data_IF_970293134886
#
_entry.id   IF_970293134886
#
_cell.length_a   1.000
_cell.length_b   1.000
_cell.length_c   1.000
_cell.angle_alpha   90.00
_cell.angle_beta   90.00
_cell.angle_gamma   90.00
#
_symmetry.space_group_name_H-M   'P 1'
#
loop_
_entity.id
_entity.type
_entity.pdbx_description
1 polymer ?
#
# COMPACT_ATOMS: atom_id res chain seq x y z
N UNK A 1 -26.14 9.99 -11.44
CA UNK A 1 -24.81 9.42 -11.17
C UNK A 1 -24.01 8.88 -10.14
N UNK A 2 -24.26 7.47 -10.03
CA UNK A 2 -23.81 6.86 -9.29
C UNK A 2 -22.52 7.47 -8.18
N UNK A 3 -22.13 7.54 -7.31
CA UNK A 3 -20.86 7.64 -6.81
C UNK A 3 -19.67 6.56 -6.92
N UNK A 4 -18.76 7.33 -7.28
CA UNK A 4 -17.52 6.80 -7.61
C UNK A 4 -17.22 5.26 -6.80
N UNK A 5 -17.31 4.02 -6.86
CA UNK A 5 -16.83 3.31 -5.47
C UNK A 5 -15.73 3.05 -5.45
N UNK A 6 -14.89 3.64 -6.03
CA UNK A 6 -13.03 3.07 -5.61
C UNK A 6 -12.47 4.49 -4.91
N UNK A 7 -12.99 5.47 -3.71
CA UNK A 7 -12.59 5.74 -2.99
C UNK A 7 -12.10 5.00 -2.03
N UNK A 8 -10.72 4.79 -2.06
CA UNK A 8 -9.95 4.36 -1.30
C UNK A 8 -9.84 5.71 0.10
N UNK A 9 -9.44 5.13 1.80
CA UNK A 9 -9.27 5.91 2.55
C UNK A 9 -8.43 5.05 3.20
N UNK A 10 -7.23 6.09 3.50
CA UNK A 10 -6.15 5.55 4.61
C UNK A 10 -6.77 5.24 6.31
N UNK A 11 -6.38 4.38 6.54
CA UNK A 11 -6.90 4.48 8.51
C UNK A 11 -5.50 4.38 9.32
N UNK A 12 -5.53 5.29 9.98
CA UNK A 12 -4.40 5.27 11.18
C UNK A 12 -4.45 4.46 12.28
N UNK A 13 -3.52 4.20 13.07
CA UNK A 13 -4.13 3.82 14.28
C UNK A 13 -3.80 4.74 15.44
N UNK A 14 -4.20 5.13 16.87
CA UNK A 14 -3.64 6.43 17.78
C UNK A 14 -2.17 6.74 17.47
N UNK A 15 -1.17 6.03 17.21
CA UNK A 15 -0.14 6.31 17.14
C UNK A 15 0.19 7.43 15.63
N UNK A 16 -0.51 7.27 14.95
CA UNK A 16 -0.62 8.07 13.77
C UNK A 16 -0.30 7.05 12.34
N UNK A 17 0.04 5.61 12.67
CA UNK A 17 0.81 4.88 11.79
C UNK A 17 0.13 4.30 10.90
N UNK A 18 -0.25 4.31 9.75
CA UNK A 18 -0.91 3.82 8.25
C UNK A 18 -0.66 1.89 9.20
N UNK A 19 -2.10 1.09 8.85
CA UNK A 19 -2.59 0.14 9.37
C UNK A 19 -3.63 -0.51 8.25
N UNK A 20 -4.04 0.07 7.43
CA UNK A 20 -4.99 0.08 6.61
C UNK A 20 -5.89 0.87 5.48
N UNK A 21 -5.91 0.21 4.26
CA UNK A 21 -6.44 1.07 3.05
C UNK A 21 -8.32 0.12 3.09
N UNK A 22 -8.75 1.24 3.06
CA UNK A 22 -10.12 0.44 3.39
C UNK A 22 -11.38 1.62 2.00
N UNK A 23 -12.41 0.97 1.46
CA UNK A 23 -13.19 1.47 0.70
C UNK A 23 -14.06 2.29 1.25
N UNK A 24 -14.56 3.21 0.83
CA UNK A 24 -15.30 4.84 1.26
C UNK A 24 -16.15 4.16 2.12
N UNK A 25 -17.12 3.34 1.68
CA UNK A 25 -18.49 2.67 2.64
C UNK A 25 -17.59 2.29 4.19
N UNK A 26 -16.56 1.53 4.19
CA UNK A 26 -16.21 0.94 5.73
C UNK A 26 -15.67 1.98 6.34
N UNK A 27 -15.17 3.21 5.47
CA UNK A 27 -14.62 4.02 6.38
C UNK A 27 -15.42 5.27 7.16
N UNK A 28 -16.91 5.81 6.02
CA UNK A 28 -18.18 6.09 6.97
C UNK A 28 -18.40 5.37 7.92
N UNK A 29 -18.56 3.76 7.62
CA UNK A 29 -19.03 3.45 9.05
C UNK A 29 -18.14 3.42 10.24
N UNK A 30 -17.13 3.45 9.85
CA UNK A 30 -16.05 3.91 11.21
C UNK A 30 -16.27 5.41 11.94
N UNK A 31 -16.45 6.19 11.17
CA UNK A 31 -16.60 7.54 11.60
C UNK A 31 -17.82 7.94 12.05
N UNK A 32 -19.11 7.23 11.43
CA UNK A 32 -20.31 7.68 12.08
C UNK A 32 -20.56 6.75 13.24
N UNK A 33 -19.47 5.82 13.45
CA UNK A 33 -20.04 5.18 14.58
C UNK A 33 -18.60 5.22 15.80
N UNK A 34 -18.39 6.46 15.66
CA UNK A 34 -17.50 6.93 16.74
C UNK A 34 -16.21 6.45 16.65
N UNK A 35 -15.58 5.45 15.79
CA UNK A 35 -15.12 4.63 16.02
C UNK A 35 -13.47 5.27 15.80
N UNK A 36 -13.46 6.25 15.04
CA UNK A 36 -12.52 7.03 14.03
C UNK A 36 -12.88 8.30 14.07
N UNK A 37 -11.78 9.51 14.06
CA UNK A 37 -11.88 10.96 13.43
C UNK A 37 -11.52 10.87 12.31
N UNK A 38 -11.94 11.94 10.80
CA UNK A 38 -11.59 12.19 9.92
C UNK A 38 -10.42 13.31 9.90
N UNK A 39 -9.22 12.69 9.21
CA UNK A 39 -8.06 13.88 9.50
C UNK A 39 -8.38 14.71 8.30
N UNK A 40 -8.09 16.07 8.60
CA UNK A 40 -8.12 16.90 7.22
C UNK A 40 -6.51 17.79 8.11
N UNK A 41 -5.79 18.13 6.71
CA UNK A 41 -4.65 18.76 6.64
C UNK A 41 -5.61 20.55 5.83
N UNK A 42 -4.82 21.53 7.41
CA UNK A 42 -5.30 22.98 6.46
C UNK A 42 -4.17 23.73 7.67
N UNK A 43 -3.81 24.78 6.73
CA UNK A 43 -2.57 25.91 6.67
C UNK A 43 -1.19 24.55 7.23
N UNK A 44 -0.63 23.31 6.83
CA UNK A 44 0.54 22.92 7.63
C UNK A 44 -0.29 22.20 8.96
N UNK A 45 -1.46 22.38 9.54
CA UNK A 45 -1.76 21.06 10.70
C UNK A 45 -2.73 20.04 10.64
N UNK A 46 -2.73 18.95 10.98
CA UNK A 46 -3.77 18.02 10.94
C UNK A 46 -4.92 18.22 11.90
N UNK A 47 -6.16 18.65 11.78
CA UNK A 47 -7.23 18.76 12.79
C UNK A 47 -7.94 17.10 12.67
N UNK A 48 -8.54 16.80 13.58
CA UNK A 48 -9.49 15.90 13.72
C UNK A 48 -10.73 16.37 13.67
N UNK A 49 -11.65 15.39 13.24
CA UNK A 49 -12.72 15.78 12.87
C UNK A 49 -13.87 14.44 13.32
N UNK A 50 -14.69 14.38 14.48
CA UNK A 50 -15.82 13.79 14.89
C UNK A 50 -16.99 13.71 13.82
N UNK A 51 -17.58 12.60 13.68
CA UNK A 51 -18.46 12.81 12.24
C UNK A 51 -19.48 13.84 12.64
N UNK A 52 -20.01 14.39 13.24
CA UNK A 52 -20.63 15.85 13.59
C UNK A 52 -20.14 16.96 12.96
N UNK A 53 -18.73 17.07 13.52
CA UNK A 53 -18.18 18.22 12.73
C UNK A 53 -17.60 17.64 11.48
N UNK A 54 -17.25 16.63 10.97
CA UNK A 54 -16.74 16.71 9.81
C UNK A 54 -17.61 16.69 8.92
N UNK A 55 -19.43 16.33 9.36
CA UNK A 55 -20.97 16.53 8.87
C UNK A 55 -20.73 18.19 8.25
N UNK A 56 -20.77 18.82 9.35
CA UNK A 56 -20.82 20.39 9.14
C UNK A 56 -19.44 21.11 8.58
N UNK A 57 -18.33 20.71 8.73
CA UNK A 57 -17.08 21.43 7.97
C UNK A 57 -17.42 20.86 6.26
N UNK A 58 -18.07 19.86 6.39
CA UNK A 58 -18.88 19.11 4.43
C UNK A 58 -19.38 20.47 4.58
N UNK A 59 -20.83 20.75 4.89
CA UNK A 59 -21.62 21.54 4.67
C UNK A 59 -21.20 23.40 4.64
N UNK A 60 -20.28 23.37 4.96
CA UNK A 60 -19.90 24.89 5.13
C UNK A 60 -18.70 25.28 4.09
N UNK A 61 -18.00 23.89 3.81
CA UNK A 61 -17.20 24.42 2.94
C UNK A 61 -17.23 22.86 1.84
N UNK A 62 -18.39 23.41 0.99
CA UNK A 62 -18.78 22.27 0.24
C UNK A 62 -17.59 21.36 -0.96
N UNK A 63 -17.35 20.45 -0.78
CA UNK A 63 -16.28 19.48 -1.63
C UNK A 63 -16.64 19.75 -3.29
N UNK A 64 -15.49 20.17 -3.83
CA UNK A 64 -15.12 19.58 -5.63
C UNK A 64 -16.58 18.72 -5.82
N UNK A 65 -17.31 18.48 -6.93
CA UNK A 65 -18.23 17.01 -7.47
C UNK A 65 -17.06 15.99 -7.38
N UNK A 66 -16.20 16.19 -7.60
CA UNK A 66 -15.32 14.59 -7.56
C UNK A 66 -14.95 14.14 -5.94
N UNK A 67 -14.88 15.22 -4.88
CA UNK A 67 -14.23 14.56 -4.03
C UNK A 67 -15.74 14.55 -2.95
N UNK A 68 -17.04 14.75 -3.65
CA UNK A 68 -18.01 14.20 -2.54
C UNK A 68 -19.04 13.49 -2.71
N UNK A 69 -18.88 12.82 -1.43
CA UNK A 69 -20.36 12.01 -1.39
C UNK A 69 -21.77 12.28 -1.42
N UNK A 70 -22.71 12.21 -2.35
CA UNK A 70 -23.85 12.62 -2.84
C UNK A 70 -25.12 11.85 -1.93
N UNK A 71 -25.56 12.17 -0.97
CA UNK A 71 -26.82 11.63 -0.79
C UNK A 71 -28.19 12.98 -1.09
N UNK A 72 -29.85 11.98 -1.07
CA UNK A 72 -31.07 13.01 -1.39
C UNK A 72 -30.20 14.71 -0.52
N UNK A 73 -30.53 14.10 0.88
CA UNK A 73 -30.33 15.46 1.30
C UNK A 73 -29.04 15.98 2.05
N UNK A 74 -28.23 15.24 1.69
CA UNK A 74 -26.70 16.10 2.10
C UNK A 74 -25.52 15.76 1.24
N UNK A 75 -24.63 16.48 1.12
CA UNK A 75 -23.09 16.63 0.10
C UNK A 75 -21.94 16.42 1.41
N UNK A 76 -21.34 15.46 1.52
CA UNK A 76 -20.37 15.05 2.16
C UNK A 76 -19.17 14.94 1.45
N UNK A 77 -17.89 15.62 2.05
CA UNK A 77 -16.53 15.27 1.69
C UNK A 77 -15.87 13.56 1.96
N UNK A 78 -15.61 13.38 1.29
CA UNK A 78 -14.84 11.99 1.11
C UNK A 78 -13.82 12.27 2.31
N UNK A 79 -13.96 11.17 3.28
CA UNK A 79 -12.61 11.71 4.07
C UNK A 79 -11.73 11.17 3.54
N UNK A 80 -9.75 11.49 3.44
CA UNK A 80 -8.91 10.73 3.11
C UNK A 80 -8.05 9.99 3.75
N UNK A 81 -8.23 10.65 5.07
CA UNK A 81 -7.68 9.48 5.93
C UNK A 81 -8.23 10.03 7.32
N UNK A 82 -8.42 8.31 7.93
CA UNK A 82 -8.90 8.05 9.28
C UNK A 82 -7.97 8.13 10.63
N UNK A 83 -8.02 8.46 11.39
CA UNK A 83 -7.93 8.20 12.60
C UNK A 83 -8.75 7.32 13.87
N UNK A 84 -8.18 6.01 14.11
CA UNK A 84 -8.76 5.53 14.87
C UNK A 84 -8.85 5.46 16.31
N UNK A 85 -9.31 5.45 17.25
CA UNK A 85 -10.05 6.50 18.50
C UNK A 85 -9.98 5.25 19.42
N UNK A 86 -9.35 4.04 19.19
CA UNK A 86 -9.23 2.98 20.66
C UNK A 86 -7.86 2.15 19.90
N UNK A 87 -7.32 2.19 18.71
CA UNK A 87 -6.56 1.40 18.17
C UNK A 87 -5.13 1.64 18.45
N UNK A 88 -4.27 1.16 19.00
CA UNK A 88 -2.82 1.47 19.01
C UNK A 88 -2.06 0.51 19.42
N UNK A 89 -2.24 -0.50 18.58
CA UNK A 89 -2.06 -1.98 17.89
C UNK A 89 -0.80 -1.06 16.82
N UNK A 90 0.34 -1.62 16.74
CA UNK A 90 1.15 -1.38 15.39
C UNK A 90 1.09 -2.82 14.96
N UNK A 91 0.32 -2.56 13.80
CA UNK A 91 0.24 -3.96 12.82
C UNK A 91 1.83 -4.53 12.63
N UNK A 92 1.78 -5.85 13.01
CA UNK A 92 2.88 -6.54 12.23
C UNK A 92 2.93 -6.39 10.67
N UNK A 93 3.54 -5.46 10.07
CA UNK A 93 3.92 -5.45 8.54
C UNK A 93 4.55 -6.65 7.68
N UNK A 94 3.30 -7.58 8.16
CA UNK A 94 3.46 -9.05 7.31
C UNK A 94 3.19 -8.82 5.77
N UNK A 95 4.19 -8.80 4.73
CA UNK A 95 3.56 -8.77 3.41
C UNK A 95 3.34 -10.23 2.89
N UNK A 96 2.30 -10.66 2.39
CA UNK A 96 2.42 -11.97 2.11
C UNK A 96 3.21 -12.37 1.33
N UNK A 97 3.30 -12.94 1.34
CA UNK A 97 4.54 -13.77 -0.02
C UNK A 97 3.44 -14.29 -1.23
N UNK A 98 3.18 -13.83 -2.27
CA UNK A 98 2.49 -14.09 -3.25
C UNK A 98 3.04 -13.99 -4.52
N UNK A 99 2.60 -14.37 -5.74
CA UNK A 99 3.38 -14.20 -7.13
C UNK A 99 3.33 -12.58 -7.51
N UNK A 100 2.43 -11.77 -7.22
CA UNK A 100 2.06 -10.39 -7.67
C UNK A 100 2.53 -9.55 -6.39
N UNK A 101 2.97 -9.92 -5.66
CA UNK A 101 3.49 -9.43 -4.60
C UNK A 101 5.55 -9.68 -4.93
N UNK A 102 6.23 -10.31 -5.29
CA UNK A 102 7.39 -10.58 -5.82
C UNK A 102 7.24 -9.94 -7.04
N UNK A 103 6.43 -9.88 -7.87
CA UNK A 103 6.08 -9.26 -8.95
C UNK A 103 6.50 -7.29 -9.24
N UNK A 104 5.79 -7.02 -8.18
CA UNK A 104 5.85 -5.52 -7.78
C UNK A 104 7.06 -5.49 -7.23
N UNK A 105 7.84 -6.00 -6.19
CA UNK A 105 9.21 -6.00 -5.46
C UNK A 105 9.84 -6.04 -6.54
N UNK A 106 10.38 -6.75 -7.60
CA UNK A 106 10.61 -6.51 -8.89
C UNK A 106 10.32 -6.04 -9.88
N UNK A 107 9.99 -5.10 -9.55
CA UNK A 107 8.88 -4.16 -10.70
C UNK A 107 9.00 -4.71 -11.63
N UNK A 108 7.99 -6.03 -11.80
CA UNK A 108 8.34 -6.56 -13.46
C UNK A 108 9.50 -7.23 -13.86
N UNK A 109 10.77 -6.90 -13.89
CA UNK A 109 11.86 -6.89 -13.74
C UNK A 109 12.46 -8.40 -14.06
N UNK A 110 13.03 -9.07 -15.03
CA UNK A 110 13.69 -10.22 -14.89
C UNK A 110 14.71 -10.37 -13.94
N UNK A 111 15.07 -11.08 -13.07
CA UNK A 111 16.38 -10.48 -12.03
C UNK A 111 17.45 -11.37 -12.81
N UNK A 112 17.28 -11.84 -14.12
CA UNK A 112 18.73 -12.39 -14.85
C UNK A 112 19.07 -11.76 -15.67
N UNK A 113 17.98 -11.66 -16.25
CA UNK A 113 18.28 -10.33 -17.82
C UNK A 113 18.38 -9.20 -17.69
N UNK A 114 17.42 -8.71 -17.01
CA UNK A 114 17.29 -7.60 -16.36
C UNK A 114 16.59 -6.70 -17.13
N UNK A 115 15.89 -7.40 -17.60
CA UNK A 115 14.41 -6.60 -19.08
C UNK A 115 13.33 -7.25 -17.97
N UNK A 116 12.41 -5.86 -18.35
CA UNK A 116 10.89 -5.50 -18.04
C UNK A 116 10.11 -6.40 -18.55
N UNK A 117 9.30 -7.14 -18.55
CA UNK A 117 8.10 -7.75 -18.67
C UNK A 117 6.48 -7.82 -18.61
N UNK A 118 5.82 -8.15 -19.34
CA UNK A 118 4.44 -8.63 -19.08
C UNK A 118 4.20 -9.21 -17.95
N UNK A 119 3.30 -9.53 -16.93
CA UNK A 119 2.69 -10.55 -16.08
C UNK A 119 2.44 -11.45 -16.62
N UNK A 120 2.54 -12.16 -17.82
CA UNK A 120 1.27 -13.13 -18.35
C UNK A 120 3.81 -14.24 -18.85
N UNK A 121 4.10 -12.99 -19.28
CA UNK A 121 5.74 -13.39 -19.48
C UNK A 121 7.06 -13.86 -18.71
N UNK A 122 6.08 -13.46 -17.15
CA UNK A 122 7.17 -13.81 -15.76
C UNK A 122 6.47 -15.17 -15.38
N UNK A 123 7.64 -15.83 -14.10
CA UNK A 123 7.56 -16.89 -13.43
C UNK A 123 7.82 -16.41 -11.93
N UNK A 124 8.04 -17.28 -11.58
CA UNK A 124 8.23 -17.47 -10.05
C UNK A 124 9.69 -18.45 -10.40
N UNK A 125 11.06 -18.19 -9.91
CA UNK A 125 12.11 -19.17 -10.14
C UNK A 125 12.22 -19.32 -8.35
N UNK A 126 13.24 -20.20 -7.80
CA UNK A 126 13.60 -20.79 -6.93
C UNK A 126 15.18 -20.35 -7.29
N UNK A 127 15.80 -19.33 -6.50
CA UNK A 127 16.93 -19.21 -6.67
C UNK A 127 18.03 -20.14 -6.87
N UNK A 128 18.05 -20.73 -5.25
CA UNK A 128 18.45 -22.48 -4.76
C UNK A 128 17.09 -23.38 -5.41
N UNK A 129 17.58 -23.87 -6.18
CA UNK A 129 16.35 -25.16 -6.88
C UNK A 129 15.93 -25.68 -5.12
N UNK A 130 14.13 -26.28 -5.71
CA UNK A 130 14.07 -27.29 -4.57
C UNK A 130 14.83 -28.59 -4.46
N UNK A 131 14.79 -28.73 -5.24
CA UNK A 131 15.70 -30.23 -5.56
C UNK A 131 16.88 -30.56 -4.59
N UNK A 132 17.39 -29.40 -4.06
CA UNK A 132 18.54 -29.28 -3.93
C UNK A 132 17.67 -28.41 -2.43
N UNK A 133 16.64 -28.18 -1.63
CA UNK A 133 16.62 -28.21 -0.88
C UNK A 133 15.65 -26.52 -0.53
N UNK A 134 15.73 -25.75 -1.91
CA UNK A 134 15.51 -24.51 -1.88
C UNK A 134 14.25 -24.04 -1.20
N UNK A 135 13.78 -23.53 -0.06
CA UNK A 135 13.08 -22.45 0.06
C UNK A 135 11.83 -21.93 -0.98
N UNK A 136 10.72 -22.18 -0.40
CA UNK A 136 9.69 -20.81 -1.04
C UNK A 136 9.86 -19.74 0.35
N UNK A 137 10.04 -18.88 0.27
CA UNK A 137 10.33 -17.80 0.85
C UNK A 137 10.90 -16.09 -0.19
N UNK A 138 10.84 -15.58 0.44
CA UNK A 138 11.52 -14.09 0.17
C UNK A 138 12.84 -13.94 -0.43
N UNK A 139 13.37 -14.73 0.44
CA UNK A 139 14.77 -14.73 0.78
C UNK A 139 15.80 -16.01 -0.35
N UNK A 140 14.57 -16.73 -1.12
CA UNK A 140 14.71 -17.29 -2.12
C UNK A 140 14.00 -17.48 -3.86
N UNK A 141 13.14 -16.60 -3.57
CA UNK A 141 12.04 -16.48 -4.78
C UNK A 141 12.49 -15.13 -5.24
N UNK A 142 12.66 -14.87 -7.23
CA UNK A 142 12.99 -14.27 -7.81
C UNK A 142 11.76 -14.20 -8.83
N UNK A 143 11.56 -12.71 -9.42
CA UNK A 143 11.30 -12.76 -10.71
C UNK A 143 11.63 -13.51 -11.88
N UNK A 144 11.31 -14.05 -12.69
CA UNK A 144 11.85 -14.67 -13.62
C UNK A 144 11.29 -14.70 -15.60
N UNK A 145 11.50 -14.21 -16.38
CA UNK A 145 11.48 -14.40 -17.86
C UNK A 145 11.20 -15.91 -18.11
N UNK A 146 10.51 -16.31 -19.16
CA UNK A 146 10.23 -17.99 -19.33
C UNK A 146 11.65 -18.03 -20.00
N UNK A 147 12.48 -17.40 -20.56
CA UNK A 147 13.53 -17.67 -21.26
C UNK A 147 14.82 -18.19 -19.78
N UNK A 148 14.77 -17.05 -19.18
CA UNK A 148 15.61 -17.37 -17.90
C UNK A 148 15.34 -18.44 -17.03
N UNK A 149 14.03 -18.15 -17.19
CA UNK A 149 13.28 -19.42 -15.78
C UNK A 149 14.32 -20.64 -16.33
N UNK A 150 13.65 -21.42 -17.88
CA UNK A 150 13.87 -22.60 -18.33
C UNK A 150 15.46 -23.04 -18.95
N UNK A 151 16.19 -21.36 -19.24
CA UNK A 151 17.80 -22.01 -19.24
C UNK A 151 18.28 -22.06 -17.67
N UNK A 152 18.07 -21.58 -16.97
CA UNK A 152 18.57 -21.92 -15.35
C UNK A 152 17.76 -22.95 -15.26
N UNK A 153 16.72 -23.78 -15.43
CA UNK A 153 15.79 -24.90 -14.74
C UNK A 153 16.46 -25.29 -13.20
N UNK A 154 16.92 -26.56 -12.81
CA UNK A 154 17.25 -27.11 -11.82
C UNK A 154 18.89 -26.38 -10.96
N UNK A 155 19.12 -25.67 -11.74
CA UNK A 155 20.72 -25.03 -11.26
C UNK A 155 20.23 -24.09 -10.35
N UNK A 156 21.77 -24.26 -10.01
CA UNK A 156 22.02 -22.60 -9.82
C UNK A 156 22.33 -21.67 -10.51
N UNK A 157 22.21 -20.62 -10.29
CA UNK A 157 22.51 -19.26 -11.28
C UNK A 157 23.62 -19.88 -11.97
N UNK A 158 24.92 -19.72 -10.53
CA UNK A 158 26.33 -19.62 -11.01
C UNK A 158 26.60 -21.26 -12.30
N UNK A 159 25.66 -22.00 -11.83
CA UNK A 159 25.72 -23.30 -13.18
C UNK A 159 25.03 -23.17 -14.33
N UNK A 160 24.55 -22.34 -13.76
CA UNK A 160 23.55 -22.00 -15.49
C UNK A 160 24.34 -20.77 -15.92
N UNK A 161 25.60 -20.31 -15.57
CA UNK A 161 26.15 -19.01 -15.89
C UNK A 161 25.27 -17.69 -16.13
N UNK A 162 24.66 -17.44 -15.25
CA UNK A 162 23.71 -16.65 -14.92
C UNK A 162 24.28 -15.72 -13.14
N UNK A 163 23.98 -14.47 -13.40
CA UNK A 163 24.10 -13.36 -11.97
C UNK A 163 23.12 -13.07 -11.78
N UNK A 164 22.23 -13.08 -10.47
CA UNK A 164 21.60 -12.44 -10.14
C UNK A 164 21.75 -10.58 -9.86
N UNK A 165 20.74 -9.90 -10.59
CA UNK A 165 20.47 -8.39 -10.31
C UNK A 165 20.68 -7.80 -9.12
N UNK A 166 19.83 -8.44 -8.20
CA UNK A 166 19.19 -7.80 -6.50
C UNK A 166 19.35 -9.58 -6.43
N UNK A 167 19.64 -9.34 -4.62
CA UNK A 167 19.39 -10.34 -4.10
C UNK A 167 17.69 -10.38 -3.21
N UNK A 168 17.57 -11.68 -3.82
CA UNK A 168 16.03 -12.13 -3.27
C UNK A 168 15.88 -11.83 -1.42
N UNK A 169 15.25 -10.62 -0.86
CA UNK A 169 14.74 -10.01 0.11
C UNK A 169 13.45 -9.96 0.45
N UNK A 170 12.83 -9.80 1.50
CA UNK A 170 11.73 -9.44 2.05
C UNK A 170 11.37 -7.96 2.29
N UNK A 171 10.23 -7.39 0.81
CA UNK A 171 9.82 -6.20 0.25
C UNK A 171 9.71 -5.23 1.59
N UNK A 172 10.23 -3.85 1.49
CA UNK A 172 9.72 -2.87 2.90
C UNK A 172 8.33 -2.78 2.61
N UNK A 173 7.15 -2.56 3.68
CA UNK A 173 6.12 -2.71 3.60
C UNK A 173 5.57 -1.67 2.61
N UNK A 174 6.34 -0.36 2.54
CA UNK A 174 6.03 1.34 2.07
C UNK A 174 6.07 0.70 0.67
N UNK A 175 6.95 0.43 0.05
CA UNK A 175 7.41 -0.02 -1.25
C UNK A 175 5.73 -0.56 -1.96
N UNK A 176 5.48 -1.56 -1.45
CA UNK A 176 4.14 -2.25 -2.29
C UNK A 176 3.12 -1.44 -2.17
N UNK A 177 3.33 -0.90 -0.86
CA UNK A 177 1.70 0.09 -0.91
C UNK A 177 2.11 1.22 -1.54
N UNK A 178 2.76 2.31 -2.17
CA UNK A 178 3.07 3.13 -2.71
C UNK A 178 2.70 2.58 -4.10
N UNK A 179 3.49 1.51 -4.72
CA UNK A 179 4.08 1.26 -6.39
C UNK A 179 2.01 0.72 -6.23
N UNK A 180 1.24 0.68 -5.41
CA UNK A 180 0.06 0.11 -5.44
C UNK A 180 -1.27 1.58 -5.39
N UNK A 181 -0.48 2.63 -5.43
CA UNK A 181 -1.46 3.66 -5.32
C UNK A 181 -1.40 4.15 -6.33
N UNK A 182 -2.36 5.04 -6.68
CA UNK A 182 -2.67 6.46 -7.54
C UNK A 182 -1.47 7.41 -7.29
N UNK A 183 -1.32 8.53 -8.47
CA UNK A 183 -0.44 9.42 -8.02
C UNK A 183 -1.54 10.31 -6.98
N UNK A 184 -2.17 10.47 -6.84
CA UNK A 184 -3.16 11.64 -6.25
C UNK A 184 -3.35 10.81 -4.50
N UNK A 185 -3.43 9.20 -4.55
CA UNK A 185 -3.28 9.03 -3.28
C UNK A 185 -2.06 9.06 -2.64
N UNK A 186 -1.21 8.67 -3.32
CA UNK A 186 0.49 9.01 -2.95
C UNK A 186 0.49 10.31 -2.50
N UNK A 187 0.03 11.39 -3.18
CA UNK A 187 0.45 12.69 -2.78
C UNK A 187 -0.75 12.95 -1.97
N UNK A 188 -1.52 12.34 -1.61
CA UNK A 188 -2.51 12.91 0.05
C UNK A 188 -1.72 12.14 1.15
N UNK A 189 -1.39 10.94 0.81
CA UNK A 189 -0.95 10.30 1.85
C UNK A 189 0.50 10.30 1.77
N UNK A 190 1.79 10.72 1.70
CA UNK A 190 2.98 10.56 1.66
C UNK A 190 3.97 11.02 3.06
N UNK A 191 2.79 11.93 3.44
CA UNK A 191 3.13 12.61 4.96
C UNK A 191 2.86 11.81 6.07
N UNK A 192 1.57 10.50 5.63
CA UNK A 192 1.87 9.50 6.90
C UNK A 192 2.45 8.07 6.45
N UNK A 193 2.90 8.29 5.35
CA UNK A 193 3.76 7.13 5.06
C UNK A 193 5.14 7.20 5.27
N UNK A 194 5.34 8.45 5.07
CA UNK A 194 6.80 8.62 5.93
C UNK A 194 7.66 8.84 6.74
N UNK A 195 7.34 7.72 7.80
CA UNK A 195 7.72 7.58 8.85
C UNK A 195 9.30 7.52 8.62
N UNK A 196 10.00 8.30 10.01
CA UNK A 196 11.47 8.87 10.10
C UNK A 196 12.00 7.68 10.56
N UNK A 197 13.42 7.13 10.53
CA UNK A 197 13.88 6.36 11.48
C UNK A 197 13.78 5.72 12.59
N UNK A 198 13.26 6.32 13.63
CA UNK A 198 12.95 6.86 15.39
C UNK A 198 11.46 6.41 14.99
N UNK A 199 10.87 6.07 13.85
CA UNK A 199 9.05 5.76 13.95
C UNK A 199 8.44 7.06 14.18
N UNK A 200 9.18 8.36 14.52
CA UNK A 200 8.12 9.45 14.18
C UNK A 200 7.78 10.38 13.03
N UNK A 201 6.56 11.21 13.17
CA UNK A 201 6.01 11.66 11.72
C UNK A 201 6.78 13.01 11.45
N UNK A 202 6.91 13.18 10.50
CA UNK A 202 8.30 14.31 10.72
C UNK A 202 7.65 15.73 11.29
N UNK A 203 6.82 16.21 11.20
CA UNK A 203 5.05 16.99 11.79
C UNK A 203 5.16 16.39 13.08
N UNK A 204 4.95 15.64 13.47
CA UNK A 204 4.84 15.69 15.19
C UNK A 204 6.26 15.67 15.93
N UNK A 205 6.25 16.78 16.73
CA UNK A 205 7.15 17.06 17.95
C UNK A 205 6.41 16.37 18.93
#
# INVERSE_FOLDING_TARGET
MSPRPDHRVLVLNRLWQPVNIVGLLRAMSLLFRGRAAAVHADEGHHRLFSAAEWIDFSLRQPPPAAEAVRSPCIVLRVPRVLLLNAYDRVPRREIRFSRRNVYLRDENTCQYCGRVFRDEELNLDHVVPRDVGGKTNWENIVTACIRCNSRKANRLPEQAGMTLRRAPAKPKWRLIVASSLSTEEYEAWKEFLEVTPAGQLPWRN
#
